data_IF_757815016248
#
_entry.id   IF_757815016248
#
_cell.length_a   1.000
_cell.length_b   1.000
_cell.length_c   1.000
_cell.angle_alpha   90.00
_cell.angle_beta   90.00
_cell.angle_gamma   90.00
#
_symmetry.space_group_name_H-M   'P 1'
#
loop_
_entity.id
_entity.type
_entity.pdbx_description
1 polymer ?
#
# COMPACT_ATOMS: atom_id res chain seq x y z
N UNK A 1 5.97 0.44 48.05
CA UNK A 1 5.42 -0.35 46.97
C UNK A 1 4.44 -0.20 46.14
N UNK A 2 3.26 0.96 46.32
CA UNK A 2 2.10 1.53 45.52
C UNK A 2 3.48 2.62 44.29
N UNK A 3 4.07 3.25 44.44
CA UNK A 3 5.19 4.29 43.89
C UNK A 3 5.74 3.53 42.64
N UNK A 4 6.19 2.43 43.17
CA UNK A 4 7.05 1.39 41.78
C UNK A 4 6.21 0.99 40.82
N UNK A 5 5.14 0.24 41.64
CA UNK A 5 3.98 -0.49 40.45
C UNK A 5 3.48 0.70 39.48
N UNK A 6 3.09 2.15 39.76
CA UNK A 6 2.73 3.21 39.24
C UNK A 6 3.87 3.76 38.21
N UNK A 7 4.76 3.48 38.37
CA UNK A 7 6.11 4.07 37.66
C UNK A 7 6.20 2.75 36.51
N UNK A 8 6.14 1.44 36.76
CA UNK A 8 6.59 0.35 35.92
C UNK A 8 5.58 0.13 35.01
N UNK A 9 3.88 0.74 35.35
CA UNK A 9 2.88 0.95 34.68
C UNK A 9 2.75 1.90 33.58
N UNK A 10 3.17 3.47 33.82
CA UNK A 10 3.77 4.54 33.34
C UNK A 10 4.52 4.21 31.96
N UNK A 11 6.16 3.70 32.82
CA UNK A 11 6.88 3.34 31.33
C UNK A 11 6.51 1.91 30.07
N UNK A 12 5.64 0.70 31.29
CA UNK A 12 4.97 0.08 30.05
C UNK A 12 4.26 0.62 28.36
N UNK A 13 3.52 1.71 29.59
CA UNK A 13 2.08 2.53 28.73
C UNK A 13 3.08 3.44 27.51
N UNK A 14 4.11 4.24 28.13
CA UNK A 14 4.93 5.09 26.97
C UNK A 14 5.67 3.82 26.39
N UNK A 15 5.77 3.38 26.55
CA UNK A 15 6.89 1.61 25.63
C UNK A 15 5.86 1.15 24.58
N UNK A 16 4.80 0.95 24.88
CA UNK A 16 3.64 0.88 24.00
C UNK A 16 3.12 1.73 23.06
N UNK A 17 3.05 3.03 23.66
CA UNK A 17 3.01 4.20 22.71
C UNK A 17 3.51 4.66 21.57
N UNK A 18 5.05 4.73 21.91
CA UNK A 18 6.44 4.63 20.92
C UNK A 18 6.34 3.64 19.67
N UNK A 19 6.03 2.23 20.52
CA UNK A 19 6.59 1.01 19.56
C UNK A 19 4.60 1.62 18.52
N UNK A 20 3.39 1.83 18.93
CA UNK A 20 2.52 1.52 18.00
C UNK A 20 2.81 3.07 16.87
N UNK A 21 3.32 4.30 17.57
CA UNK A 21 3.98 5.53 16.47
C UNK A 21 5.21 5.19 15.56
N UNK A 22 6.30 4.22 16.33
CA UNK A 22 7.55 3.54 15.54
C UNK A 22 6.70 2.96 14.17
N UNK A 23 5.56 1.93 14.28
CA UNK A 23 5.30 1.21 13.52
C UNK A 23 4.32 1.53 12.01
N UNK A 24 3.18 2.88 12.89
CA UNK A 24 2.98 3.41 11.83
C UNK A 24 3.83 4.33 11.30
N UNK A 25 4.54 4.78 11.79
CA UNK A 25 5.36 5.91 11.02
C UNK A 25 6.67 4.41 9.75
N UNK A 26 6.71 3.58 10.04
CA UNK A 26 7.26 2.34 9.74
C UNK A 26 6.50 2.15 8.18
N UNK A 27 5.39 2.16 8.38
CA UNK A 27 4.56 1.77 7.60
C UNK A 27 3.84 2.63 6.59
N UNK A 28 4.06 4.34 6.93
CA UNK A 28 3.91 5.62 6.11
C UNK A 28 5.39 6.02 5.03
N UNK A 29 6.06 5.27 5.99
CA UNK A 29 7.50 5.16 5.20
C UNK A 29 7.29 3.87 3.81
N UNK A 30 6.87 2.98 4.48
CA UNK A 30 6.59 1.89 3.43
C UNK A 30 5.93 1.98 2.06
N UNK A 31 4.53 3.22 2.09
CA UNK A 31 3.51 3.35 1.28
C UNK A 31 4.73 4.36 0.72
N UNK A 32 5.18 5.35 1.31
CA UNK A 32 5.58 6.27 0.36
C UNK A 32 7.03 6.03 -0.45
N UNK A 33 7.80 4.50 -0.32
CA UNK A 33 8.57 3.72 -1.15
C UNK A 33 7.88 3.64 -2.28
N UNK A 34 6.81 3.20 -2.21
CA UNK A 34 6.14 2.64 -3.76
C UNK A 34 5.74 3.56 -4.97
N UNK A 35 6.00 4.87 -4.17
CA UNK A 35 5.46 6.18 -5.46
C UNK A 35 7.68 6.98 -5.19
N UNK A 36 8.22 6.48 -4.49
CA UNK A 36 9.58 7.24 -4.14
C UNK A 36 10.10 6.80 -5.38
N UNK A 37 10.94 7.86 -5.81
CA UNK A 37 11.63 7.62 -7.28
C UNK A 37 13.48 7.42 -6.64
N UNK A 38 14.11 6.26 -6.23
CA UNK A 38 15.00 6.12 -5.56
C UNK A 38 15.53 4.93 -6.74
N UNK A 39 16.31 5.24 -7.10
CA UNK A 39 17.21 3.85 -7.96
C UNK A 39 18.07 3.74 -7.16
N UNK A 40 18.48 2.22 -7.16
CA UNK A 40 18.90 1.17 -6.23
C UNK A 40 20.69 2.03 -6.01
N UNK A 41 20.62 2.38 -4.92
CA UNK A 41 22.31 2.64 -4.44
C UNK A 41 23.24 1.10 -4.32
N UNK A 42 24.02 0.61 -5.25
CA UNK A 42 24.51 -0.49 -4.64
C UNK A 42 25.84 -0.15 -3.93
N UNK A 43 26.75 -1.15 -2.91
CA UNK A 43 26.19 -2.19 -3.01
C UNK A 43 26.04 -2.78 -1.10
N UNK A 44 24.94 -3.70 -0.70
CA UNK A 44 24.81 -4.47 0.19
C UNK A 44 26.34 -5.28 0.21
N UNK A 45 27.09 -4.78 0.87
CA UNK A 45 27.90 -6.20 1.64
C UNK A 45 27.03 -7.06 2.38
N UNK A 46 27.21 -8.54 1.22
CA UNK A 46 26.29 -9.28 1.52
C UNK A 46 27.19 -9.78 3.38
N UNK A 47 27.49 -8.90 3.88
CA UNK A 47 28.17 -9.30 5.19
C UNK A 47 27.95 -8.46 6.54
N UNK A 48 27.18 -7.24 6.39
CA UNK A 48 27.00 -6.12 6.97
C UNK A 48 25.52 -6.37 7.47
N UNK A 49 25.45 -6.82 9.05
CA UNK A 49 24.71 -7.51 9.97
C UNK A 49 23.12 -6.37 9.38
N UNK A 50 22.35 -7.42 9.25
CA UNK A 50 20.87 -7.18 8.99
C UNK A 50 20.71 -7.19 10.88
N UNK A 51 20.44 -5.38 10.69
CA UNK A 51 19.65 -4.93 11.79
C UNK A 51 18.85 -5.44 11.52
N UNK A 52 17.60 -6.73 12.02
CA UNK A 52 16.80 -7.13 11.67
C UNK A 52 15.98 -6.65 11.24
N UNK A 53 15.32 -6.98 10.27
CA UNK A 53 14.07 -6.41 9.60
C UNK A 53 13.19 -6.98 10.61
N UNK A 54 12.38 -6.23 11.22
CA UNK A 54 11.66 -6.82 12.32
C UNK A 54 10.47 -6.50 11.35
N UNK A 55 10.14 -7.61 10.99
CA UNK A 55 9.01 -8.13 10.40
C UNK A 55 7.58 -6.66 10.97
N UNK A 56 7.01 -6.19 9.96
CA UNK A 56 6.19 -5.20 10.48
C UNK A 56 5.63 -5.80 11.75
N UNK A 57 5.50 -5.26 12.53
CA UNK A 57 5.31 -6.65 13.76
C UNK A 57 4.01 -6.70 13.89
N UNK A 58 3.55 -8.01 14.16
CA UNK A 58 2.11 -8.83 14.91
C UNK A 58 1.60 -8.03 15.37
N UNK A 59 1.84 -6.81 15.90
CA UNK A 59 1.28 -5.76 16.77
C UNK A 59 -0.09 -5.14 15.51
N UNK A 60 -1.18 -5.65 15.01
CA UNK A 60 -2.61 -5.08 14.28
C UNK A 60 -2.46 -4.24 14.41
N UNK A 61 -1.66 -3.08 14.60
CA UNK A 61 -1.91 -1.35 14.76
C UNK A 61 -2.36 -0.36 13.79
N UNK A 62 -2.10 -1.25 12.43
CA UNK A 62 -2.45 -0.80 10.84
C UNK A 62 -4.06 -0.74 10.60
N UNK A 63 -4.54 -2.21 10.84
CA UNK A 63 -5.55 -3.00 10.78
C UNK A 63 -6.59 -2.26 10.67
N UNK A 64 -6.84 -1.38 12.22
CA UNK A 64 -8.24 -0.70 12.31
C UNK A 64 -7.16 0.83 12.15
N UNK A 65 -6.12 1.34 11.92
CA UNK A 65 -6.17 2.23 12.16
C UNK A 65 -6.24 2.81 9.96
N UNK A 66 -6.22 1.79 9.44
CA UNK A 66 -5.57 2.09 8.31
C UNK A 66 -6.70 1.16 6.83
N UNK A 67 -6.98 0.46 7.96
CA UNK A 67 -7.70 -0.59 6.72
C UNK A 67 -7.25 -2.08 6.50
N UNK A 68 -5.50 -2.29 6.46
CA UNK A 68 -4.80 -2.84 5.59
C UNK A 68 -4.23 -3.76 6.86
N UNK A 69 -4.38 -4.90 6.35
CA UNK A 69 -4.26 -6.21 7.27
C UNK A 69 -2.57 -6.51 6.94
N UNK A 70 -2.24 -6.76 7.86
CA UNK A 70 -0.66 -7.41 8.02
C UNK A 70 -0.14 -8.02 6.95
N UNK A 71 -0.71 -9.26 6.13
CA UNK A 71 -0.09 -9.83 5.22
C UNK A 71 -0.47 -8.65 4.14
N UNK A 72 -1.05 -8.64 3.45
CA UNK A 72 -0.91 -7.14 2.61
C UNK A 72 0.24 -6.25 2.81
N UNK A 73 -0.10 -5.66 4.06
CA UNK A 73 1.42 -4.78 4.53
C UNK A 73 2.83 -5.61 3.99
N UNK A 74 2.83 -6.71 4.51
CA UNK A 74 3.75 -7.53 3.77
C UNK A 74 4.02 -7.74 2.49
N UNK A 75 2.97 -7.98 1.75
CA UNK A 75 3.25 -8.28 0.30
C UNK A 75 3.57 -7.36 -0.07
N UNK A 76 2.92 -5.76 0.20
CA UNK A 76 3.66 -4.69 -0.14
C UNK A 76 4.75 -4.34 -0.84
N UNK A 77 5.48 -4.35 0.65
CA UNK A 77 7.09 -4.74 1.36
C UNK A 77 7.93 -5.43 0.28
N UNK A 78 7.33 -6.62 0.67
CA UNK A 78 7.82 -8.14 -0.83
C UNK A 78 8.44 -7.70 -2.04
N UNK A 79 7.25 -7.19 -2.51
CA UNK A 79 6.94 -6.56 -3.89
C UNK A 79 8.30 -5.48 -4.36
N UNK A 80 8.59 -4.30 -2.99
CA UNK A 80 9.31 -3.57 -3.32
C UNK A 80 10.68 -3.69 -3.11
N UNK A 81 10.92 -5.08 -2.15
CA UNK A 81 12.50 -5.88 -2.37
C UNK A 81 12.56 -6.11 -3.76
N UNK A 82 12.01 -7.09 -4.14
CA UNK A 82 11.71 -8.31 -5.37
C UNK A 82 12.24 -7.14 -6.09
N UNK A 83 11.15 -5.92 -6.81
CA UNK A 83 11.43 -5.01 -7.65
C UNK A 83 12.88 -4.41 -7.77
N UNK A 84 13.40 -4.03 -6.78
CA UNK A 84 14.80 -3.69 -6.24
C UNK A 84 15.52 -4.82 -6.89
N UNK A 85 15.77 -5.99 -6.41
CA UNK A 85 16.44 -7.00 -6.66
C UNK A 85 16.11 -7.40 -8.32
N UNK A 86 15.16 -7.33 -8.80
CA UNK A 86 15.21 -7.14 -10.51
C UNK A 86 15.83 -6.27 -10.92
N UNK A 87 15.73 -5.12 -10.65
CA UNK A 87 16.23 -3.50 -11.32
C UNK A 87 17.64 -3.83 -10.93
N UNK A 88 18.21 -4.66 -9.77
CA UNK A 88 20.22 -4.67 -9.84
C UNK A 88 20.70 -5.47 -10.82
N UNK A 89 19.81 -6.73 -10.99
CA UNK A 89 20.50 -7.79 -12.41
C UNK A 89 19.69 -6.83 -13.52
N UNK A 90 19.43 -6.27 -13.69
CA UNK A 90 19.02 -5.38 -15.39
C UNK A 90 19.99 -4.52 -15.54
N UNK A 91 20.26 -3.65 -14.18
CA UNK A 91 21.03 -3.02 -14.85
C UNK A 91 23.03 -2.99 -14.27
N UNK A 92 23.36 -3.84 -13.51
CA UNK A 92 24.49 -4.38 -13.17
C UNK A 92 25.03 -5.55 -14.17
N UNK A 93 24.14 -6.34 -14.09
CA UNK A 93 24.58 -7.60 -14.69
C UNK A 93 23.87 -8.21 -16.25
N UNK A 94 23.99 -7.61 -17.15
CA UNK A 94 22.78 -7.87 -18.39
C UNK A 94 23.19 -9.47 -19.00
N UNK A 95 24.29 -9.94 -18.68
CA UNK A 95 24.70 -11.21 -19.11
C UNK A 95 24.40 -12.00 -18.14
N UNK A 96 23.64 -12.05 -17.18
CA UNK A 96 23.55 -12.96 -16.23
C UNK A 96 22.13 -13.12 -15.68
N UNK A 97 21.56 -14.26 -15.63
CA UNK A 97 20.08 -14.11 -15.78
C UNK A 97 20.09 -13.98 -14.37
N UNK A 98 18.58 -13.73 -13.81
CA UNK A 98 18.13 -13.28 -13.00
C UNK A 98 17.88 -15.44 -11.93
N UNK A 99 18.99 -14.88 -10.54
CA UNK A 99 18.88 -15.85 -9.74
C UNK A 99 17.00 -16.66 -9.64
N UNK A 100 17.45 -18.37 -9.81
CA UNK A 100 15.99 -18.71 -9.67
C UNK A 100 15.41 -18.64 -8.33
N UNK A 101 15.92 -18.40 -7.18
CA UNK A 101 15.53 -18.25 -5.80
C UNK A 101 14.45 -16.93 -5.80
N UNK A 102 14.99 -15.81 -6.87
CA UNK A 102 14.04 -14.39 -6.65
C UNK A 102 12.90 -14.85 -7.58
N UNK A 103 12.98 -15.54 -8.52
CA UNK A 103 12.38 -16.20 -9.33
C UNK A 103 10.76 -17.10 -8.90
N UNK A 104 11.54 -17.70 -7.68
CA UNK A 104 10.55 -18.64 -7.10
C UNK A 104 9.91 -17.54 -5.96
N UNK A 105 10.45 -16.99 -5.30
CA UNK A 105 10.13 -15.65 -4.59
C UNK A 105 9.11 -15.04 -5.22
N UNK A 106 9.49 -14.26 -6.34
CA UNK A 106 8.33 -13.76 -7.52
C UNK A 106 7.12 -14.59 -7.64
N UNK A 107 7.16 -15.79 -7.44
CA UNK A 107 6.20 -17.21 -7.83
C UNK A 107 5.05 -17.37 -6.63
N UNK A 108 6.06 -17.58 -5.51
CA UNK A 108 5.44 -17.58 -4.12
C UNK A 108 4.37 -15.91 -3.75
N UNK A 109 5.10 -15.39 -4.10
CA UNK A 109 4.25 -13.70 -3.62
C UNK A 109 3.09 -13.52 -4.51
N UNK A 110 3.33 -13.88 -5.82
CA UNK A 110 1.85 -13.62 -6.74
C UNK A 110 1.04 -15.34 -5.94
N UNK A 111 0.83 -16.50 -5.94
CA UNK A 111 0.28 -17.07 -5.18
C UNK A 111 -0.11 -16.75 -3.90
N UNK A 112 0.76 -16.39 -3.42
CA UNK A 112 -0.02 -15.45 -2.17
C UNK A 112 -1.34 -14.49 -2.29
N UNK A 113 -1.10 -13.29 -3.48
CA UNK A 113 -1.73 -12.51 -3.24
C UNK A 113 -3.39 -13.37 -4.10
N UNK A 114 -2.40 -13.90 -4.73
CA UNK A 114 -3.96 -14.18 -5.69
C UNK A 114 -5.25 -15.30 -5.01
N UNK A 115 -4.34 -16.37 -4.01
CA UNK A 115 -5.07 -16.94 -3.20
C UNK A 115 -5.40 -16.20 -2.04
N UNK A 116 -5.37 -14.81 -1.85
CA UNK A 116 -5.68 -14.30 -0.73
C UNK A 116 -6.97 -14.07 -0.39
N UNK A 117 -7.53 -14.33 1.28
CA UNK A 117 -8.84 -14.39 1.46
C UNK A 117 -8.87 -13.36 2.81
N UNK A 118 -9.75 -12.68 2.81
CA UNK A 118 -9.96 -11.67 3.89
C UNK A 118 -10.43 -12.85 5.22
N UNK A 119 -11.07 -13.84 5.59
CA UNK A 119 -11.39 -14.74 6.06
C UNK A 119 -10.34 -15.66 6.49
N UNK A 120 -9.20 -16.38 6.08
CA UNK A 120 -8.38 -16.15 7.16
C UNK A 120 -7.42 -15.22 7.44
N UNK A 121 -7.70 -14.46 7.42
CA UNK A 121 -6.99 -13.47 8.07
C UNK A 121 -8.26 -13.05 9.41
N UNK A 122 -9.12 -12.47 9.25
CA UNK A 122 -10.02 -12.73 10.51
C UNK A 122 -10.38 -13.69 11.42
N UNK A 123 -10.17 -14.76 11.12
CA UNK A 123 -10.33 -15.93 11.90
C UNK A 123 -9.26 -15.85 13.10
N UNK A 124 -8.64 -15.44 12.71
CA UNK A 124 -7.50 -14.71 13.66
C UNK A 124 -7.76 -13.38 14.98
N UNK A 125 -8.88 -12.59 14.07
CA UNK A 125 -8.96 -10.99 14.58
C UNK A 125 -10.28 -10.93 15.59
N UNK A 126 -10.36 -10.08 16.65
CA UNK A 126 -11.11 -9.78 17.82
C UNK A 126 -11.67 -8.60 17.03
N UNK A 127 -12.63 -8.56 16.85
CA UNK A 127 -13.38 -7.60 16.44
C UNK A 127 -14.32 -6.65 17.54
N UNK A 128 -14.11 -5.65 17.69
CA UNK A 128 -14.92 -4.66 18.21
C UNK A 128 -16.57 -5.28 17.80
N UNK A 129 -17.67 -4.90 18.82
CA UNK A 129 -18.89 -5.54 18.71
C UNK A 129 -19.83 -4.47 17.38
N UNK A 130 -19.26 -4.01 16.76
CA UNK A 130 -19.24 -2.34 15.59
C UNK A 130 -19.58 -3.14 14.24
N UNK A 131 -20.84 -3.76 14.00
CA UNK A 131 -20.79 -4.62 12.42
C UNK A 131 -20.35 -3.58 11.39
N UNK A 132 -20.79 -2.37 11.73
CA UNK A 132 -20.64 -1.04 10.37
C UNK A 132 -19.02 -0.86 10.55
N UNK A 133 -18.48 -0.98 11.22
CA UNK A 133 -16.58 -0.95 11.13
C UNK A 133 -16.30 -2.01 11.09
N UNK A 134 -16.68 -3.30 10.87
CA UNK A 134 -16.36 -4.28 10.46
C UNK A 134 -16.48 -4.47 8.79
N UNK A 135 -18.00 -3.91 8.58
CA UNK A 135 -18.09 -4.08 6.97
C UNK A 135 -17.08 -2.99 6.58
N UNK A 136 -16.96 -1.59 6.99
CA UNK A 136 -15.94 -0.32 6.48
C UNK A 136 -14.76 -1.20 6.34
N UNK A 137 -14.16 -2.25 7.46
CA UNK A 137 -12.82 -2.48 7.63
C UNK A 137 -12.65 -3.56 6.41
N UNK A 138 -13.74 -4.06 6.02
CA UNK A 138 -13.75 -5.24 5.30
C UNK A 138 -13.54 -4.65 2.99
N UNK A 139 -14.60 -4.13 3.62
CA UNK A 139 -14.19 -3.16 2.02
C UNK A 139 -13.00 -2.27 1.57
N UNK A 140 -12.23 -1.64 2.94
CA UNK A 140 -10.76 -0.94 3.13
C UNK A 140 -9.92 -2.52 2.33
N UNK A 141 -9.96 -3.19 3.28
CA UNK A 141 -8.94 -3.99 3.32
C UNK A 141 -9.15 -5.07 1.93
N UNK A 142 -10.16 -5.38 1.37
CA UNK A 142 -10.39 -5.83 -0.05
C UNK A 142 -9.35 -4.55 -1.29
N UNK A 143 -10.04 -3.03 -1.10
CA UNK A 143 -9.57 -2.26 -1.66
C UNK A 143 -8.23 -2.43 -1.63
N UNK A 144 -7.38 -2.72 -0.51
CA UNK A 144 -5.99 -2.69 0.13
C UNK A 144 -5.18 -4.24 -0.96
N UNK A 145 -5.93 -5.00 -0.76
CA UNK A 145 -5.81 -6.33 -1.68
C UNK A 145 -5.61 -5.95 -2.77
N UNK A 146 -6.78 -5.15 -3.51
CA UNK A 146 -6.43 -5.66 -5.14
C UNK A 146 -5.23 -4.32 -5.65
N UNK A 147 -4.63 -3.11 -4.75
CA UNK A 147 -4.22 -2.21 -4.93
C UNK A 147 -2.62 -2.99 -4.90
N UNK A 148 -2.38 -3.74 -3.90
CA UNK A 148 -1.20 -4.48 -3.71
C UNK A 148 -1.06 -5.53 -4.80
N UNK A 149 -1.96 -6.11 -5.56
CA UNK A 149 -1.90 -7.43 -6.75
C UNK A 149 -1.61 -6.61 -7.69
N UNK A 150 -2.88 -5.13 -7.68
CA UNK A 150 -2.33 -4.07 -8.81
C UNK A 150 -0.67 -3.74 -8.75
N UNK A 151 -0.15 -3.36 -8.09
CA UNK A 151 1.07 -3.19 -8.33
C UNK A 151 2.10 -4.80 -8.14
N UNK A 152 2.38 -5.49 -8.00
CA UNK A 152 2.43 -6.64 -8.04
C UNK A 152 2.76 -6.92 -9.49
N UNK A 153 1.54 -6.88 -10.40
CA UNK A 153 1.33 -7.36 -11.81
C UNK A 153 1.65 -6.53 -12.37
N UNK A 154 2.07 -5.41 -12.13
CA UNK A 154 2.42 -3.95 -13.08
C UNK A 154 4.03 -4.34 -12.46
N UNK A 155 4.90 -4.50 -12.06
CA UNK A 155 6.10 -4.34 -11.76
C UNK A 155 6.92 -5.24 -11.44
N UNK A 156 5.89 -6.17 -11.48
CA UNK A 156 6.55 -7.81 -11.33
C UNK A 156 6.52 -8.94 -12.72
N UNK A 157 5.49 -8.59 -12.98
CA UNK A 157 4.80 -9.37 -13.83
C UNK A 157 4.96 -9.07 -15.24
N UNK A 158 4.73 -7.74 -15.32
CA UNK A 158 4.83 -6.57 -16.50
C UNK A 158 3.44 -6.53 -17.03
N UNK A 159 2.43 -7.40 -16.35
CA UNK A 159 1.23 -6.73 -16.64
C UNK A 159 0.98 -5.51 -17.46
N UNK A 160 -0.36 -5.43 -18.68
CA UNK A 160 -1.14 -4.37 -19.34
C UNK A 160 -1.85 -4.01 -18.55
N UNK A 161 -2.05 -3.21 -18.30
CA UNK A 161 -3.30 -1.98 -18.00
C UNK A 161 -4.66 -2.70 -18.50
N UNK A 162 -4.73 -3.47 -19.64
CA UNK A 162 -6.19 -3.84 -19.68
C UNK A 162 -6.30 -4.94 -19.09
N UNK A 163 -5.40 -6.02 -18.96
CA UNK A 163 -5.44 -7.31 -17.75
C UNK A 163 -5.43 -6.87 -16.38
N UNK A 164 -5.20 -6.23 -16.12
CA UNK A 164 -5.99 -5.62 -14.19
C UNK A 164 -6.76 -4.72 -14.37
N UNK A 165 -7.58 -4.53 -15.45
CA UNK A 165 -8.66 -3.73 -15.35
C UNK A 165 -9.67 -3.85 -14.24
N UNK A 166 -10.33 -4.96 -14.14
CA UNK A 166 -10.93 -5.64 -13.62
C UNK A 166 -10.54 -5.49 -12.21
N UNK A 167 -9.31 -6.02 -11.61
CA UNK A 167 -8.74 -5.56 -10.35
C UNK A 167 -9.17 -4.07 -10.50
N UNK A 168 -8.49 -3.58 -10.88
CA UNK A 168 -8.90 -1.17 -10.89
C UNK A 168 -10.59 -1.37 -10.84
N UNK A 169 -11.59 -1.73 -11.52
CA UNK A 169 -12.27 -1.43 -10.97
C UNK A 169 -13.16 -1.80 -9.85
N UNK A 170 -13.15 -2.98 -9.19
CA UNK A 170 -13.23 -3.58 -8.34
C UNK A 170 -12.58 -2.86 -7.05
N UNK A 171 -11.62 -2.80 -6.73
CA UNK A 171 -11.17 -1.08 -6.19
C UNK A 171 -11.42 -0.05 -6.11
N UNK A 172 -12.08 0.49 -6.94
CA UNK A 172 -12.90 1.88 -6.88
C UNK A 172 -14.14 1.69 -6.29
N UNK A 173 -14.59 0.30 -6.44
CA UNK A 173 -15.76 -0.04 -6.00
C UNK A 173 -16.10 -0.28 -4.45
N UNK A 174 -14.96 -0.61 -4.30
CA UNK A 174 -14.60 -1.12 -2.50
C UNK A 174 -15.08 0.16 -2.19
N UNK A 175 -13.72 0.99 -2.35
CA UNK A 175 -13.48 2.54 -2.31
C UNK A 175 -14.85 3.10 -1.91
N UNK A 176 -15.45 3.29 -2.47
CA UNK A 176 -16.61 3.92 -3.36
C UNK A 176 -17.69 3.85 -1.73
N UNK A 177 -18.11 2.00 -1.91
CA UNK A 177 -19.18 1.46 -0.78
C UNK A 177 -18.55 2.42 0.77
N UNK A 178 -17.08 2.01 0.74
CA UNK A 178 -16.65 2.54 2.39
C UNK A 178 -17.29 4.06 2.33
N UNK A 179 -16.89 4.93 0.99
CA UNK A 179 -17.58 6.07 1.35
C UNK A 179 -19.14 6.48 1.34
N UNK A 180 -19.66 5.66 1.17
CA UNK A 180 -21.20 5.43 0.97
C UNK A 180 -21.40 5.71 2.79
N UNK A 181 -20.87 4.50 2.69
CA UNK A 181 -21.51 3.67 4.31
C UNK A 181 -20.84 5.27 5.48
N UNK A 182 -19.66 5.49 5.16
CA UNK A 182 -19.03 6.86 5.75
C UNK A 182 -20.47 8.02 5.72
N UNK A 183 -20.72 8.39 4.62
CA UNK A 183 -21.83 9.26 4.66
C UNK A 183 -22.87 8.77 5.14
N UNK A 184 -23.42 8.02 5.82
CA UNK A 184 -24.74 7.71 6.52
C UNK A 184 -24.47 7.96 8.36
N UNK A 185 -22.90 8.40 8.34
CA UNK A 185 -22.17 8.25 9.50
C UNK A 185 -22.04 9.53 10.45
N UNK A 186 -21.85 9.98 11.50
CA UNK A 186 -21.54 11.73 12.12
C UNK A 186 -20.18 12.57 11.25
N UNK A 187 -20.47 13.34 11.38
CA UNK A 187 -19.02 14.52 10.77
C UNK A 187 -17.73 14.21 11.02
N UNK A 188 -17.57 13.23 12.37
CA UNK A 188 -16.34 13.01 12.71
C UNK A 188 -15.24 11.94 12.18
N UNK A 189 -15.97 11.52 11.19
CA UNK A 189 -15.17 10.27 10.11
C UNK A 189 -13.77 10.59 9.45
N UNK A 190 -12.69 9.48 9.87
CA UNK A 190 -11.44 9.29 9.74
C UNK A 190 -11.58 9.42 7.79
N UNK A 191 -10.82 10.23 7.58
CA UNK A 191 -9.80 10.36 6.05
C UNK A 191 -9.20 9.09 5.86
N UNK A 192 -9.77 8.55 4.87
CA UNK A 192 -9.08 7.41 4.15
C UNK A 192 -7.21 7.85 4.04
N UNK A 193 -6.76 6.52 3.66
CA UNK A 193 -5.59 6.24 3.42
C UNK A 193 -6.17 6.63 1.96
N UNK A 194 -5.34 6.92 1.30
CA UNK A 194 -5.37 7.30 -0.43
C UNK A 194 -4.47 6.12 -1.38
N UNK A 195 -3.76 5.81 -0.89
CA UNK A 195 -2.64 4.68 -1.50
C UNK A 195 -3.33 3.44 -2.02
N UNK A 196 -4.24 3.03 -1.72
CA UNK A 196 -5.20 1.84 -2.36
C UNK A 196 -5.74 2.90 -4.04
N UNK A 197 -6.56 3.88 -3.39
CA UNK A 197 -6.94 4.73 -4.66
C UNK A 197 -5.68 5.34 -5.70
N UNK A 198 -4.83 5.62 -5.12
CA UNK A 198 -3.78 6.08 -6.15
C UNK A 198 -3.37 4.93 -6.90
N UNK A 199 -2.69 3.89 -6.53
CA UNK A 199 -2.19 3.05 -6.96
C UNK A 199 -3.15 2.66 -8.27
N UNK A 200 -4.21 2.16 -7.86
CA UNK A 200 -5.48 1.54 -9.01
C UNK A 200 -6.04 2.94 -9.95
N UNK A 201 -5.69 3.98 -9.26
CA UNK A 201 -6.06 5.25 -10.22
C UNK A 201 -5.01 5.79 -11.41
N UNK A 202 -3.54 5.69 -10.93
CA UNK A 202 -2.93 5.27 -11.83
C UNK A 202 -2.70 4.56 -13.34
N UNK A 203 -3.16 3.23 -12.60
CA UNK A 203 -3.86 2.05 -13.50
C UNK A 203 -5.00 1.98 -14.64
N UNK A 204 -5.73 3.20 -14.13
CA UNK A 204 -7.13 3.18 -14.57
C UNK A 204 -6.86 3.26 -16.30
N UNK A 205 -7.77 2.41 -16.73
CA UNK A 205 -7.97 2.96 -18.72
C UNK A 205 -9.73 3.51 -18.81
N UNK A 206 -10.63 2.90 -17.73
CA UNK A 206 -12.00 4.01 -17.43
C UNK A 206 -11.43 4.74 -15.76
N UNK A 207 -11.53 6.28 -16.15
CA UNK A 207 -11.23 7.12 -15.12
C UNK A 207 -12.49 8.08 -14.42
N UNK A 208 -13.67 7.50 -14.77
CA UNK A 208 -14.60 8.51 -14.65
C UNK A 208 -15.33 8.18 -12.71
N UNK A 209 -14.88 6.78 -12.66
CA UNK A 209 -15.24 5.87 -11.33
C UNK A 209 -14.09 6.85 -10.36
N UNK A 210 -13.25 6.88 -10.73
CA UNK A 210 -11.91 7.37 -10.14
C UNK A 210 -11.90 9.09 -9.85
N UNK A 211 -12.38 9.88 -10.82
CA UNK A 211 -13.04 11.16 -11.31
C UNK A 211 -14.00 11.29 -9.76
N UNK A 212 -15.15 10.53 -9.63
CA UNK A 212 -15.91 10.27 -8.97
C UNK A 212 -15.29 10.53 -7.48
N UNK A 213 -14.76 9.62 -7.49
CA UNK A 213 -13.87 9.07 -5.94
C UNK A 213 -13.15 10.01 -5.26
N UNK A 214 -11.94 10.63 -6.21
CA UNK A 214 -11.18 11.64 -5.69
C UNK A 214 -12.00 12.87 -5.57
N UNK A 215 -12.89 13.06 -6.32
CA UNK A 215 -13.74 14.63 -6.27
C UNK A 215 -14.30 14.62 -4.51
N UNK A 216 -15.18 13.19 -4.30
CA UNK A 216 -15.51 13.03 -2.93
C UNK A 216 -14.86 12.84 -1.81
N UNK A 217 -13.41 12.84 -1.64
CA UNK A 217 -12.88 12.80 -0.76
C UNK A 217 -12.23 13.76 -0.26
N UNK A 218 -12.28 15.06 -1.52
CA UNK A 218 -12.49 16.37 -0.96
C UNK A 218 -12.54 17.44 0.26
N UNK A 219 -14.15 16.00 0.70
CA UNK A 219 -15.26 16.73 1.69
C UNK A 219 -14.14 16.55 3.07
N UNK A 220 -12.93 16.20 2.75
CA UNK A 220 -12.18 15.66 4.22
C UNK A 220 -11.06 17.07 4.51
N UNK A 221 -10.93 17.91 3.72
CA UNK A 221 -10.57 19.45 3.70
C UNK A 221 -8.70 18.89 3.85
N UNK A 222 -8.12 18.09 3.28
CA UNK A 222 -6.87 17.32 3.98
C UNK A 222 -6.13 17.61 2.45
N UNK A 223 -5.27 19.39 1.98
CA UNK A 223 -4.76 19.52 1.17
C UNK A 223 -4.04 18.76 0.62
N UNK A 224 -3.21 17.29 1.05
CA UNK A 224 -2.80 16.51 0.50
C UNK A 224 -3.24 15.61 -0.97
N UNK A 225 -4.81 15.48 -0.55
CA UNK A 225 -5.59 14.72 -1.48
C UNK A 225 -5.82 15.29 -2.90
N UNK A 226 -6.06 16.84 -2.44
CA UNK A 226 -5.82 17.50 -4.37
C UNK A 226 -4.87 17.57 -4.65
N UNK A 227 -3.87 17.36 -3.85
CA UNK A 227 -2.25 17.09 -5.48
C UNK A 227 -2.38 15.95 -5.45
N UNK A 228 -2.47 14.75 -4.61
CA UNK A 228 -2.88 13.71 -5.42
C UNK A 228 -3.19 13.25 -6.74
N UNK A 229 -4.70 13.57 -6.15
CA UNK A 229 -5.25 13.69 -7.55
C UNK A 229 -5.05 14.46 -8.58
N UNK A 230 -4.61 15.87 -8.45
CA UNK A 230 -3.21 16.29 -9.54
C UNK A 230 -2.38 15.34 -10.07
N UNK A 231 -1.36 14.81 -9.10
CA UNK A 231 -0.64 13.84 -10.06
C UNK A 231 -1.01 12.76 -10.60
N UNK A 232 -2.22 11.84 -10.14
CA UNK A 232 -2.67 10.64 -11.05
C UNK A 232 -3.50 12.12 -12.39
N UNK A 233 -3.98 12.32 -12.27
CA UNK A 233 -4.68 13.40 -13.68
C UNK A 233 -3.33 13.67 -14.54
N UNK A 234 -1.77 13.98 -14.16
CA UNK A 234 -0.77 14.42 -14.78
C UNK A 234 -0.15 12.94 -15.58
N UNK A 235 -0.79 11.62 -14.52
CA UNK A 235 0.29 10.38 -14.83
C UNK A 235 -0.87 10.09 -16.00
N UNK A 236 -1.94 10.05 -15.78
CA UNK A 236 -3.25 10.13 -17.23
C UNK A 236 -2.56 10.63 -18.45
N UNK A 237 -2.83 12.22 -18.34
CA UNK A 237 -2.05 12.32 -19.68
C UNK A 237 -1.27 12.04 -20.39
N UNK A 238 0.14 11.59 -19.28
CA UNK A 238 1.42 10.98 -20.14
C UNK A 238 0.94 9.91 -20.79
N UNK A 239 0.02 8.67 -19.75
CA UNK A 239 -0.41 7.76 -20.81
C UNK A 239 -1.15 7.63 -21.61
N UNK A 240 -2.16 8.69 -21.81
CA UNK A 240 -3.08 9.00 -22.93
C UNK A 240 -1.89 9.35 -24.33
N UNK A 241 -0.28 9.78 -24.16
CA UNK A 241 0.38 10.29 -25.34
C UNK A 241 1.61 9.04 -25.24
N UNK A 242 1.78 7.80 -24.13
CA UNK A 242 2.39 6.90 -23.89
C UNK A 242 1.88 5.78 -23.56
N UNK A 243 0.55 4.80 -24.07
CA UNK A 243 -0.29 3.91 -23.51
C UNK A 243 0.61 2.62 -23.20
N UNK A 244 1.67 2.50 -23.77
CA UNK A 244 2.67 1.33 -22.94
C UNK A 244 3.62 1.50 -22.12
N UNK A 245 3.48 2.96 -21.41
CA UNK A 245 4.21 3.32 -20.84
C UNK A 245 3.61 2.54 -18.97
N UNK A 246 4.69 2.90 -18.27
CA UNK A 246 4.75 2.30 -17.14
C UNK A 246 4.22 3.68 -15.88
N UNK A 247 3.42 3.71 -15.11
CA UNK A 247 2.95 5.19 -14.54
C UNK A 247 4.30 5.74 -13.89
N UNK A 248 4.73 4.30 -12.79
CA UNK A 248 5.68 4.59 -12.00
C UNK A 248 7.64 5.25 -12.63
N UNK A 249 7.35 4.76 -13.80
CA UNK A 249 8.23 5.29 -14.83
C UNK A 249 8.01 6.57 -15.22
N UNK A 250 6.93 7.03 -15.51
CA UNK A 250 6.27 8.44 -15.68
C UNK A 250 6.65 9.31 -14.58
N UNK A 251 6.17 9.32 -13.51
CA UNK A 251 6.51 9.40 -12.26
C UNK A 251 8.08 9.70 -11.89
N UNK A 252 8.86 8.58 -12.23
CA UNK A 252 10.29 8.69 -12.04
C UNK A 252 10.90 9.82 -13.37
N UNK A 253 10.77 9.67 -14.18
CA UNK A 253 11.20 10.99 -15.62
C UNK A 253 10.85 11.89 -15.31
N UNK A 254 9.62 12.20 -14.67
CA UNK A 254 8.89 14.17 -14.25
C UNK A 254 9.56 14.26 -12.92
N UNK A 255 10.20 13.60 -12.04
CA UNK A 255 10.51 14.12 -10.82
C UNK A 255 9.06 14.14 -10.14
N UNK A 256 8.41 13.71 -10.40
CA UNK A 256 6.54 13.94 -9.32
C UNK A 256 6.82 13.75 -7.79
N UNK A 257 7.50 14.77 -6.89
CA UNK A 257 7.07 14.10 -5.84
C UNK A 257 5.37 13.82 -5.17
N UNK A 258 5.54 12.93 -4.49
CA UNK A 258 3.82 12.12 -4.47
C UNK A 258 4.06 12.02 -2.71
N UNK A 259 3.31 12.82 -2.12
CA UNK A 259 3.44 13.18 -0.83
C UNK A 259 2.04 12.96 -0.16
N UNK A 260 2.37 12.07 0.93
CA UNK A 260 1.52 11.26 1.95
C UNK A 260 0.33 10.68 1.31
N UNK A 261 0.74 9.71 1.24
CA UNK A 261 -0.27 8.68 0.50
C UNK A 261 -1.12 7.83 1.52
#
# INVERSE_FOLDING_TARGET
MLELRKSRQHWQMMSLQTSRLTEMSSFMMLIAKTTSCHPATFPHNHHSYEAPHRPLSQTRCYEFTYGVTAEIAYAINKTLELCKEISFYDKLTPQRAIPEGILEACESLGNQLLSWSLNDELSKAIFPNDETMQVVFSHHAHAWHLSALIYYLQHIQGASRSDIAEHVANAASYLHIVEDIKSGLPDNQMAPITWPAFIASCSALDRETWVLWWTRIQRYGIGTMKRQFDVVKEIWSALDAEPDANWLEIIRRRKIEVLAL
#
